data_IF_005266830907
#
_entry.id   IF_005266830907
#
_cell.length_a   1.000
_cell.length_b   1.000
_cell.length_c   1.000
_cell.angle_alpha   90.00
_cell.angle_beta   90.00
_cell.angle_gamma   90.00
#
_symmetry.space_group_name_H-M   'P 1'
#
loop_
_entity.id
_entity.type
_entity.pdbx_description
1 polymer ?
#
# COMPACT_ATOMS: atom_id res chain seq x y z
N UNK A 1 8.62 -8.25 2.93
CA UNK A 1 9.29 -7.49 2.27
C UNK A 1 9.77 -7.90 0.95
N UNK A 2 11.54 -8.66 1.49
CA UNK A 2 12.33 -9.73 1.02
C UNK A 2 11.60 -10.85 -0.15
N UNK A 3 10.48 -11.19 0.55
CA UNK A 3 9.93 -12.34 -0.75
C UNK A 3 8.90 -11.92 -1.39
N UNK A 4 8.90 -10.55 -2.04
CA UNK A 4 8.14 -10.10 -3.21
C UNK A 4 8.93 -9.47 -4.22
N UNK A 5 10.20 -9.98 -4.22
CA UNK A 5 11.15 -9.66 -5.27
C UNK A 5 11.90 -7.82 -5.06
N UNK A 6 10.95 -7.81 -4.14
CA UNK A 6 11.44 -5.97 -3.72
C UNK A 6 12.48 -5.94 -2.71
N UNK A 7 13.25 -6.27 -4.03
CA UNK A 7 14.96 -6.19 -3.42
C UNK A 7 15.64 -4.35 -3.14
N UNK A 8 14.44 -3.54 -3.28
CA UNK A 8 15.10 -2.10 -3.61
C UNK A 8 13.48 -1.56 -4.10
N UNK A 9 12.69 -0.94 -3.02
CA UNK A 9 12.04 0.53 -3.08
C UNK A 9 11.78 0.69 -4.62
N UNK A 10 11.13 1.07 -5.15
CA UNK A 10 11.04 1.77 -6.78
C UNK A 10 10.90 3.81 -5.60
N UNK A 11 11.87 4.21 -6.75
CA UNK A 11 12.13 5.69 -6.85
C UNK A 11 10.34 6.17 -6.25
N UNK A 12 9.48 5.83 -6.52
CA UNK A 12 8.02 6.42 -6.28
C UNK A 12 7.64 5.90 -4.80
N UNK A 13 8.21 4.89 -4.17
CA UNK A 13 8.05 4.12 -2.83
C UNK A 13 8.94 4.98 -2.45
N UNK A 14 10.15 4.66 -2.03
CA UNK A 14 11.02 5.63 -2.00
C UNK A 14 10.54 7.17 -0.84
N UNK A 15 10.38 7.72 -2.21
CA UNK A 15 9.45 9.15 -1.98
C UNK A 15 8.49 8.97 -1.09
N UNK A 16 7.56 7.89 -1.53
CA UNK A 16 5.99 8.49 -0.64
C UNK A 16 6.38 7.45 0.41
N UNK A 17 7.07 6.59 0.61
CA UNK A 17 6.58 5.64 1.83
C UNK A 17 7.01 6.48 3.31
N UNK A 18 8.21 6.84 3.49
CA UNK A 18 8.17 7.77 4.49
C UNK A 18 7.63 8.90 4.87
N UNK A 19 6.55 9.68 3.93
CA UNK A 19 5.44 10.42 4.08
C UNK A 19 4.58 10.17 4.38
N UNK A 20 4.19 8.66 4.22
CA UNK A 20 3.33 7.95 4.38
C UNK A 20 3.11 6.94 5.51
N UNK A 21 4.41 6.78 5.81
CA UNK A 21 3.97 6.43 7.29
C UNK A 21 4.13 7.14 8.35
N UNK A 22 4.86 8.57 8.07
CA UNK A 22 4.69 9.33 9.48
C UNK A 22 3.35 9.42 10.41
N UNK A 23 4.14 9.55 11.19
CA UNK A 23 3.08 9.92 12.56
C UNK A 23 3.42 11.41 12.83
N UNK A 24 2.02 12.58 12.79
CA UNK A 24 0.95 11.90 12.63
C UNK A 24 1.42 11.58 11.11
N UNK A 25 -0.19 11.27 10.40
CA UNK A 25 -0.43 10.74 9.01
C UNK A 25 0.28 12.16 8.05
N UNK A 26 0.26 12.10 6.87
CA UNK A 26 0.53 13.21 5.76
C UNK A 26 -0.76 12.74 4.96
N UNK A 27 -1.32 13.94 4.18
CA UNK A 27 -1.80 13.74 3.01
C UNK A 27 -1.03 13.85 1.72
N UNK A 28 -0.88 12.87 0.97
CA UNK A 28 -0.38 13.39 -0.28
C UNK A 28 -0.80 12.85 -1.51
N UNK A 29 -0.40 13.86 -2.71
CA UNK A 29 -0.85 13.55 -4.13
C UNK A 29 0.57 13.26 -4.69
N UNK A 30 0.59 11.89 -5.24
CA UNK A 30 1.68 11.16 -5.80
C UNK A 30 1.38 11.06 -7.23
N UNK A 31 2.42 11.47 -8.37
CA UNK A 31 2.02 11.18 -9.58
C UNK A 31 3.14 10.46 -10.18
N UNK A 32 3.14 9.27 -10.81
CA UNK A 32 3.89 8.31 -11.75
C UNK A 32 3.71 8.14 -12.65
N UNK A 33 4.45 7.59 -13.56
CA UNK A 33 3.65 6.69 -14.36
C UNK A 33 3.49 4.89 -13.99
N UNK A 34 2.76 4.40 -15.46
CA UNK A 34 2.10 3.10 -14.84
C UNK A 34 3.81 2.13 -14.51
N UNK A 35 3.29 1.03 -13.60
CA UNK A 35 4.54 0.63 -13.46
C UNK A 35 5.58 0.48 -12.40
N UNK A 36 5.23 1.94 -12.27
CA UNK A 36 6.67 2.46 -11.05
C UNK A 36 6.19 1.83 -9.09
N UNK A 37 5.34 1.01 -8.92
CA UNK A 37 5.30 0.50 -8.19
C UNK A 37 4.01 1.29 -7.11
N UNK A 38 3.57 2.32 -7.36
CA UNK A 38 2.46 2.98 -6.85
C UNK A 38 1.50 2.60 -5.89
N UNK A 39 0.93 1.08 -6.52
CA UNK A 39 0.02 -0.01 -5.83
C UNK A 39 0.44 -0.53 -4.48
N UNK A 40 1.63 -0.61 -4.46
CA UNK A 40 2.23 -1.19 -3.35
C UNK A 40 2.76 -0.23 -1.90
N UNK A 41 2.91 0.88 -2.75
CA UNK A 41 3.28 1.91 -1.82
C UNK A 41 2.25 2.52 -0.87
N UNK A 42 0.82 2.70 -1.81
CA UNK A 42 -0.24 2.56 -0.95
C UNK A 42 -0.49 1.56 -0.17
N UNK A 43 -0.26 0.02 -0.53
CA UNK A 43 -0.37 -0.73 -0.01
C UNK A 43 -0.49 -1.03 1.16
N UNK A 44 0.96 -0.94 0.92
CA UNK A 44 1.69 -1.22 2.54
C UNK A 44 1.57 -0.34 3.66
N UNK A 45 1.71 1.51 3.02
CA UNK A 45 1.07 2.12 3.60
C UNK A 45 -0.20 2.37 4.55
N UNK A 46 -0.93 1.58 3.75
CA UNK A 46 -2.39 1.11 4.43
C UNK A 46 -2.59 -0.14 5.21
N UNK A 47 -1.99 -1.27 4.96
CA UNK A 47 -2.24 -2.12 6.08
C UNK A 47 -1.21 -1.87 7.17
N UNK A 48 0.34 -1.29 6.69
CA UNK A 48 0.54 -0.65 8.37
C UNK A 48 -0.15 0.28 9.35
N UNK A 49 -1.11 0.73 9.04
CA UNK A 49 -2.07 1.33 10.17
C UNK A 49 -3.53 0.65 10.33
N UNK A 50 -3.61 -0.86 9.87
CA UNK A 50 -4.76 -1.41 10.17
C UNK A 50 -4.26 -2.11 11.47
N UNK A 51 -5.34 -1.94 12.59
CA UNK A 51 -5.50 -2.50 13.76
C UNK A 51 -6.44 -4.26 13.89
N UNK A 52 -5.74 -5.19 13.58
CA UNK A 52 -6.05 -6.31 13.44
C UNK A 52 -7.24 -6.99 14.68
N UNK A 53 -6.97 -6.36 15.87
CA UNK A 53 -8.04 -6.64 16.54
C UNK A 53 -9.69 -5.75 16.38
N UNK A 54 -9.51 -4.80 15.55
CA UNK A 54 -10.44 -3.70 15.24
C UNK A 54 -10.91 -4.66 14.25
N UNK A 55 -12.60 -5.34 14.30
CA UNK A 55 -12.96 -5.90 13.18
C UNK A 55 -14.30 -4.89 12.48
N UNK A 56 -13.69 -3.70 12.22
CA UNK A 56 -14.50 -3.08 11.12
C UNK A 56 -13.58 -2.47 10.62
N UNK A 57 -14.60 -1.88 9.27
CA UNK A 57 -13.64 -1.18 7.69
C UNK A 57 -12.94 0.26 8.44
N UNK A 58 -11.48 -0.27 8.33
CA UNK A 58 -10.96 0.84 8.66
C UNK A 58 -9.56 1.40 7.71
N UNK A 59 -9.94 1.38 6.51
CA UNK A 59 -9.26 1.75 5.26
C UNK A 59 -10.08 1.41 3.96
N UNK A 60 -10.10 2.49 3.62
CA UNK A 60 -11.04 2.35 2.00
C UNK A 60 -9.85 3.12 0.71
N UNK A 61 -10.05 1.94 -0.37
CA UNK A 61 -9.21 2.44 -1.64
C UNK A 61 -10.44 2.61 -2.61
N UNK A 62 -10.46 3.60 -3.41
CA UNK A 62 -11.46 4.15 -4.58
C UNK A 62 -10.29 3.75 -5.94
N UNK A 63 -11.26 2.57 -6.63
CA UNK A 63 -10.51 2.21 -8.08
C UNK A 63 -11.57 3.01 -9.19
N UNK A 64 -11.19 3.38 -10.27
CA UNK A 64 -11.98 3.85 -11.77
C UNK A 64 -12.60 2.69 -12.18
N UNK A 65 -12.03 1.33 -12.23
CA UNK A 65 -12.94 0.15 -12.54
C UNK A 65 -12.61 -1.22 -11.37
N UNK A 66 -13.99 -2.17 -11.87
CA UNK A 66 -14.47 -3.43 -10.89
C UNK A 66 -12.87 -4.22 -11.21
N UNK A 67 -12.22 -3.96 -12.48
CA UNK A 67 -10.99 -4.97 -12.69
C UNK A 67 -10.16 -4.87 -11.70
N UNK A 68 -9.69 -3.43 -12.32
CA UNK A 68 -8.56 -2.84 -11.25
C UNK A 68 -8.68 -3.19 -9.99
N UNK A 69 -9.63 -3.03 -8.94
CA UNK A 69 -10.49 -2.89 -7.56
C UNK A 69 -9.88 -4.17 -7.59
N UNK A 70 -10.10 -5.34 -7.77
CA UNK A 70 -9.71 -6.95 -7.71
C UNK A 70 -8.21 -7.08 -8.15
N UNK A 71 -7.64 -6.41 -8.96
CA UNK A 71 -5.72 -6.27 -8.83
C UNK A 71 -5.17 -5.63 -7.41
N UNK A 72 -5.63 -4.73 -7.54
CA UNK A 72 -5.56 -3.76 -5.79
C UNK A 72 -5.52 -4.76 -4.84
N UNK A 73 -6.76 -5.40 -5.10
CA UNK A 73 -6.95 -6.34 -3.95
C UNK A 73 -5.94 -7.74 -3.76
N UNK A 74 -6.10 -8.31 -4.50
CA UNK A 74 -4.98 -9.04 -4.64
C UNK A 74 -3.46 -8.93 -3.98
N UNK A 75 -3.03 -7.69 -4.66
CA UNK A 75 -1.73 -7.34 -4.05
C UNK A 75 -2.01 -7.15 -2.44
N UNK A 76 -2.98 -6.50 -2.01
CA UNK A 76 -2.96 -6.03 -0.48
C UNK A 76 -2.85 -7.57 0.19
N UNK A 77 -3.93 -8.76 0.07
CA UNK A 77 -3.69 -9.67 0.58
C UNK A 77 -2.42 -10.53 0.33
N UNK A 78 -1.98 -10.24 -0.49
CA UNK A 78 -0.34 -10.79 -0.73
C UNK A 78 0.39 -10.14 0.27
N UNK A 79 0.60 -8.71 0.22
CA UNK A 79 1.54 -7.91 1.45
C UNK A 79 1.13 -8.29 2.67
N UNK A 80 -0.57 -8.51 2.53
CA UNK A 80 -0.82 -8.95 4.24
C UNK A 80 -0.38 -10.52 5.11
N UNK A 81 -0.03 -11.28 3.91
CA UNK A 81 0.29 -12.31 4.46
C UNK A 81 1.59 -12.50 5.01
N UNK A 82 2.70 -11.41 4.68
CA UNK A 82 3.96 -11.06 5.34
C UNK A 82 3.72 -10.04 6.66
N UNK A 83 2.85 -9.44 6.98
CA UNK A 83 2.96 -8.43 8.36
C UNK A 83 2.57 -9.05 9.57
N UNK A 84 3.90 -9.29 10.36
CA UNK A 84 3.77 -10.21 11.32
C UNK A 84 2.29 -9.54 12.03
N UNK A 85 0.98 -10.24 12.54
CA UNK A 85 0.37 -9.87 13.39
C UNK A 85 -0.03 -10.72 14.55
#
# INVERSE_FOLDING_TARGET
IYSMNFRAPSKIQEITLPHLLNDPPKNIIAQSQSGTGKTAAFSIATISRIDPNIKSPQALILAPTFELALQIGSVIENIAKFLPY
#
